data_IF_993068412063
#
_entry.id   IF_993068412063
#
_cell.length_a   1.000
_cell.length_b   1.000
_cell.length_c   1.000
_cell.angle_alpha   90.00
_cell.angle_beta   90.00
_cell.angle_gamma   90.00
#
_symmetry.space_group_name_H-M   'P 1'
#
loop_
_entity.id
_entity.type
_entity.pdbx_description
1 polymer ?
#
# COMPACT_ATOMS: atom_id res chain seq x y z
N UNK A 1 7.12 9.53 -12.77
CA UNK A 1 6.90 9.05 -11.37
C UNK A 1 5.59 9.59 -10.95
N UNK A 2 4.94 8.35 -11.18
CA UNK A 2 3.55 9.12 -10.51
C UNK A 2 3.37 9.17 -9.21
N UNK A 3 2.54 9.75 -8.86
CA UNK A 3 2.37 9.44 -6.97
C UNK A 3 1.30 9.32 -6.42
N UNK A 4 0.83 8.36 -6.28
CA UNK A 4 -0.33 7.47 -5.78
C UNK A 4 -0.49 7.71 -3.96
N UNK A 5 -1.64 7.89 -3.77
CA UNK A 5 -2.76 8.01 -2.66
C UNK A 5 -3.32 6.97 -2.68
N UNK A 6 -3.66 6.20 -1.70
CA UNK A 6 -4.61 4.90 -1.78
C UNK A 6 -5.72 4.92 -0.47
N UNK A 7 -7.11 5.36 -0.87
CA UNK A 7 -7.59 5.00 0.27
C UNK A 7 -8.94 3.75 0.52
N UNK A 8 -8.34 3.25 1.64
CA UNK A 8 -8.80 1.52 2.25
C UNK A 8 -7.89 0.71 1.87
N UNK A 9 -6.58 0.97 1.86
CA UNK A 9 -5.64 0.39 1.41
C UNK A 9 -5.43 -1.45 2.16
N UNK A 10 -6.23 -1.56 3.00
CA UNK A 10 -5.90 -2.70 4.07
C UNK A 10 -6.80 -3.71 3.35
N UNK A 11 -7.81 -3.78 2.23
CA UNK A 11 -8.55 -4.33 2.33
C UNK A 11 -7.95 -5.36 0.85
N UNK A 12 -8.57 -6.65 0.24
CA UNK A 12 -7.54 -7.74 -0.28
C UNK A 12 -7.19 -6.93 -1.99
N UNK A 13 -8.13 -6.06 -2.38
CA UNK A 13 -8.06 -5.18 -3.46
C UNK A 13 -6.77 -4.45 -2.97
N UNK A 14 -6.78 -3.41 -2.05
CA UNK A 14 -5.90 -3.01 -2.08
C UNK A 14 -4.26 -3.82 -1.52
N UNK A 15 -4.56 -4.92 -1.00
CA UNK A 15 -3.53 -5.36 -1.12
C UNK A 15 -2.36 -5.87 -2.30
N UNK A 16 -3.74 -6.05 -3.80
CA UNK A 16 -3.18 -6.27 -4.67
C UNK A 16 -2.83 -5.83 -5.43
N UNK A 17 -3.15 -4.67 -5.27
CA UNK A 17 -2.89 -2.77 -5.69
C UNK A 17 -1.31 -2.46 -5.36
N UNK A 18 -1.43 -3.04 -4.15
CA UNK A 18 0.11 -2.53 -3.44
C UNK A 18 1.55 -3.43 -3.94
N UNK A 19 0.68 -4.91 -3.92
CA UNK A 19 2.10 -5.95 -4.79
C UNK A 19 2.15 -5.28 -6.24
N UNK A 20 1.10 -5.09 -6.38
CA UNK A 20 1.58 -4.70 -8.42
C UNK A 20 2.25 -3.56 -8.04
N UNK A 21 2.42 -2.22 -7.36
CA UNK A 21 2.91 -0.90 -7.30
C UNK A 21 4.32 -1.03 -6.81
N UNK A 22 4.42 -2.21 -5.80
CA UNK A 22 5.91 -2.14 -5.14
C UNK A 22 6.96 -2.64 -6.71
N UNK A 23 6.62 -3.15 -7.54
CA UNK A 23 7.40 -3.46 -8.74
C UNK A 23 7.48 -2.30 -9.90
N UNK A 24 6.78 -1.21 -9.82
CA UNK A 24 6.47 -0.65 -10.63
C UNK A 24 7.66 1.18 -10.62
N UNK A 25 8.42 0.56 -11.35
CA UNK A 25 9.82 2.05 -11.23
C UNK A 25 9.11 3.12 -11.59
N UNK A 26 8.26 3.11 -12.41
CA UNK A 26 7.76 5.29 -12.68
C UNK A 26 6.33 5.16 -11.11
N UNK A 27 6.30 4.64 -10.27
CA UNK A 27 5.00 4.85 -9.67
C UNK A 27 5.77 4.23 -8.21
N UNK A 28 4.87 5.52 -6.93
CA UNK A 28 5.42 5.77 -5.65
C UNK A 28 4.17 5.78 -4.73
N UNK A 29 4.56 5.12 -4.25
CA UNK A 29 2.93 5.07 -3.11
C UNK A 29 3.23 6.07 -2.04
N UNK A 30 2.58 7.23 -1.68
CA UNK A 30 2.77 7.85 -0.83
C UNK A 30 1.79 8.27 0.54
N UNK A 31 0.91 7.96 -0.12
CA UNK A 31 -0.05 7.82 1.39
C UNK A 31 -0.70 6.33 1.08
N UNK A 32 -1.19 6.21 2.39
CA UNK A 32 -1.88 4.54 2.76
C UNK A 32 -3.09 4.98 3.60
N UNK A 33 -4.69 4.86 3.77
CA UNK A 33 -5.07 5.04 4.37
C UNK A 33 -6.24 3.85 5.19
N UNK A 34 -6.58 3.84 6.18
CA UNK A 34 -7.30 2.29 7.09
C UNK A 34 -7.84 2.75 8.04
N UNK A 35 -9.08 2.64 8.49
CA UNK A 35 -9.82 2.81 9.42
C UNK A 35 -9.78 1.62 10.63
N UNK A 36 -8.86 0.43 10.60
CA UNK A 36 -8.74 -0.26 11.48
C UNK A 36 -7.03 -0.35 11.68
N UNK A 37 -6.06 0.10 10.74
CA UNK A 37 -4.47 0.10 10.98
C UNK A 37 -3.94 1.06 10.91
N UNK A 38 -4.81 2.17 11.28
CA UNK A 38 -4.05 3.51 11.69
C UNK A 38 -2.75 3.58 12.42
N UNK A 39 -1.86 4.45 11.61
CA UNK A 39 -0.38 3.86 12.53
C UNK A 39 0.37 2.80 12.14
N UNK A 40 -0.26 1.93 11.78
CA UNK A 40 0.76 0.52 11.56
C UNK A 40 1.29 0.83 10.36
N UNK A 41 2.65 0.47 10.02
CA UNK A 41 3.06 -0.42 8.32
C UNK A 41 2.65 -1.17 7.94
N UNK A 42 3.02 -0.73 6.56
CA UNK A 42 2.21 -1.87 5.65
C UNK A 42 2.83 -3.02 5.70
N UNK A 43 3.75 -3.28 6.16
CA UNK A 43 4.42 -5.26 6.39
C UNK A 43 4.21 -5.69 8.14
N UNK A 44 3.00 -4.21 8.91
CA UNK A 44 3.00 -4.94 10.05
C UNK A 44 1.61 -5.79 9.60
N UNK A 45 0.63 -5.47 8.55
CA UNK A 45 -0.81 -5.99 8.16
C UNK A 45 -0.65 -6.94 7.20
N UNK A 46 0.31 -6.91 5.96
CA UNK A 46 0.82 -7.54 5.20
C UNK A 46 2.69 -7.76 5.14
N UNK A 47 2.19 -9.29 5.56
CA UNK A 47 4.46 -9.07 5.79
C UNK A 47 4.95 -9.59 4.89
N UNK A 48 3.94 -9.80 3.94
CA UNK A 48 4.55 -10.51 2.21
C UNK A 48 5.03 -8.95 1.67
N UNK A 49 4.64 -7.82 1.78
CA UNK A 49 4.88 -6.79 1.29
C UNK A 49 5.92 -5.83 1.71
N UNK A 50 7.31 -6.02 1.30
CA UNK A 50 7.98 -5.23 2.22
C UNK A 50 9.44 -4.28 1.56
N UNK A 51 8.69 -3.99 0.18
CA UNK A 51 9.12 -2.50 -0.57
C UNK A 51 8.99 -1.09 -0.10
#
# INVERSE_FOLDING_TARGET
MVRIGIIGAAGLSGRELLYLLERHEEASVELLTSNKFQGKKVNEVFPELTG
#
